data_IF_906031590200
#
_entry.id   IF_906031590200
#
_cell.length_a   1.000
_cell.length_b   1.000
_cell.length_c   1.000
_cell.angle_alpha   90.00
_cell.angle_beta   90.00
_cell.angle_gamma   90.00
#
_symmetry.space_group_name_H-M   'P 1'
#
loop_
_entity.id
_entity.type
_entity.pdbx_description
1 polymer ?
#
# COMPACT_ATOMS: atom_id res chain seq x y z
N UNK A 1 -7.03 -32.51 -8.00
CA UNK A 1 -5.28 -31.98 -8.40
C UNK A 1 -5.25 -31.26 -6.91
N UNK A 2 -4.00 -31.56 -6.46
CA UNK A 2 -3.33 -31.20 -5.44
C UNK A 2 -3.14 -29.23 -5.80
N UNK A 3 -3.53 -28.95 -4.34
CA UNK A 3 -2.72 -27.23 -4.19
C UNK A 3 -1.21 -27.17 -4.65
N UNK A 4 -1.31 -26.04 -5.15
CA UNK A 4 0.69 -26.07 -5.63
C UNK A 4 0.79 -25.01 -5.09
N UNK A 5 2.31 -24.81 -4.70
CA UNK A 5 3.03 -23.31 -4.07
C UNK A 5 3.29 -22.10 -5.21
N UNK A 6 2.59 -21.15 -4.72
CA UNK A 6 2.78 -19.84 -5.62
C UNK A 6 4.64 -19.44 -6.16
N UNK A 7 5.20 -19.96 -4.79
CA UNK A 7 6.53 -19.82 -4.97
C UNK A 7 7.48 -20.73 -5.95
N UNK A 8 6.34 -21.61 -6.62
CA UNK A 8 6.97 -22.54 -7.36
C UNK A 8 6.88 -21.45 -8.51
N UNK A 9 5.92 -20.74 -8.72
CA UNK A 9 5.92 -20.30 -10.22
C UNK A 9 6.29 -19.07 -10.79
N UNK A 10 6.54 -18.28 -9.32
CA UNK A 10 7.31 -17.06 -9.22
C UNK A 10 8.72 -17.49 -9.53
N UNK A 11 9.52 -18.40 -9.01
CA UNK A 11 10.84 -19.16 -9.37
C UNK A 11 11.20 -19.59 -10.51
N UNK A 12 9.76 -19.75 -11.34
CA UNK A 12 9.99 -20.32 -12.54
C UNK A 12 9.86 -19.21 -13.63
N UNK A 13 9.15 -18.17 -12.97
CA UNK A 13 9.34 -16.97 -14.28
C UNK A 13 10.10 -15.91 -14.38
N UNK A 14 10.96 -16.18 -12.88
CA UNK A 14 12.38 -15.27 -12.85
C UNK A 14 13.95 -15.94 -13.84
N UNK A 15 14.22 -15.22 -14.44
CA UNK A 15 15.29 -15.57 -15.65
C UNK A 15 16.17 -15.92 -14.44
N UNK A 16 17.19 -17.19 -15.11
CA UNK A 16 17.95 -17.94 -14.56
C UNK A 16 18.94 -16.86 -13.72
N UNK A 17 19.78 -15.94 -14.17
CA UNK A 17 20.50 -15.26 -13.71
C UNK A 17 20.12 -14.22 -12.33
N UNK A 18 18.89 -14.22 -12.25
CA UNK A 18 18.28 -13.92 -11.05
C UNK A 18 17.69 -14.62 -10.14
N UNK A 19 17.55 -15.59 -10.39
CA UNK A 19 17.43 -16.91 -9.15
C UNK A 19 17.90 -17.04 -8.08
N UNK A 20 17.31 -16.65 -6.91
CA UNK A 20 17.52 -16.93 -5.31
C UNK A 20 18.60 -17.91 -5.59
N UNK A 21 19.73 -17.48 -5.03
CA UNK A 21 20.62 -18.52 -4.84
C UNK A 21 20.62 -18.95 -3.60
N UNK A 22 20.17 -18.87 -2.26
CA UNK A 22 20.08 -18.98 -0.86
C UNK A 22 18.28 -19.21 -0.79
N UNK A 23 17.83 -20.46 0.09
CA UNK A 23 16.66 -20.39 0.47
C UNK A 23 16.26 -19.61 0.99
N UNK A 24 16.91 -18.93 1.42
CA UNK A 24 16.04 -17.68 2.68
C UNK A 24 15.76 -16.83 1.97
N UNK A 25 16.03 -16.57 0.19
CA UNK A 25 15.97 -15.66 -0.29
C UNK A 25 14.86 -15.81 -1.47
N UNK A 26 14.49 -16.92 -1.36
CA UNK A 26 13.28 -17.58 -2.14
C UNK A 26 11.42 -16.52 -1.89
N UNK A 27 11.01 -16.55 -2.63
CA UNK A 27 9.56 -15.58 -2.45
C UNK A 27 9.23 -16.71 -1.24
N UNK A 28 8.58 -15.82 -0.56
CA UNK A 28 7.40 -16.54 0.55
C UNK A 28 7.94 -17.36 1.46
N UNK A 29 9.72 -17.12 2.43
CA UNK A 29 10.47 -17.73 2.65
C UNK A 29 10.62 -19.06 2.44
N UNK A 30 10.34 -19.54 0.73
CA UNK A 30 10.28 -21.07 0.37
C UNK A 30 11.31 -21.84 0.83
N UNK A 31 11.45 -22.53 1.99
CA UNK A 31 12.43 -23.28 2.82
C UNK A 31 11.75 -23.60 4.10
N UNK A 32 11.41 -22.44 5.01
CA UNK A 32 11.62 -22.30 6.53
C UNK A 32 9.94 -21.85 6.71
N UNK A 33 9.23 -21.12 5.91
CA UNK A 33 7.97 -20.92 5.49
C UNK A 33 6.73 -21.91 6.36
N UNK A 34 6.08 -22.03 7.36
CA UNK A 34 5.43 -22.66 8.41
C UNK A 34 3.93 -22.24 7.63
N UNK A 35 3.51 -21.68 6.71
CA UNK A 35 2.59 -21.19 5.69
C UNK A 35 2.59 -20.95 4.54
N UNK A 36 3.51 -21.56 3.56
CA UNK A 36 3.19 -21.36 2.40
C UNK A 36 2.71 -20.40 1.55
N UNK A 37 1.70 -19.71 0.42
CA UNK A 37 1.31 -19.47 -0.10
C UNK A 37 0.57 -20.55 -1.32
N UNK A 38 -0.81 -20.98 -1.56
CA UNK A 38 -1.08 -22.05 -1.59
C UNK A 38 -2.02 -21.50 -2.80
N UNK A 39 -2.11 -22.02 -3.99
CA UNK A 39 -3.09 -21.65 -4.81
C UNK A 39 -4.19 -22.70 -5.27
N UNK A 40 -5.05 -22.63 -5.33
CA UNK A 40 -6.47 -23.61 -4.95
C UNK A 40 -6.53 -23.58 -6.50
N UNK A 41 -6.99 -24.92 -6.85
CA UNK A 41 -7.25 -24.74 -8.57
C UNK A 41 -8.73 -24.85 -8.61
N UNK A 42 -9.45 -24.30 -8.06
CA UNK A 42 -11.06 -24.00 -8.36
C UNK A 42 -11.01 -22.44 -7.77
N UNK A 43 -11.48 -21.45 -8.86
CA UNK A 43 -11.99 -20.11 -8.44
C UNK A 43 -10.60 -19.06 -8.31
N UNK A 44 -10.63 -18.35 -7.89
CA UNK A 44 -10.08 -16.93 -8.34
C UNK A 44 -9.10 -17.05 -7.16
N UNK A 45 -8.03 -16.94 -7.29
CA UNK A 45 -6.68 -16.64 -6.32
C UNK A 45 -6.50 -15.25 -6.53
N UNK A 46 -6.36 -14.49 -4.98
CA UNK A 46 -6.00 -13.17 -5.37
C UNK A 46 -4.36 -12.75 -5.06
N UNK A 47 -3.89 -11.86 -5.23
CA UNK A 47 -2.90 -11.33 -4.79
C UNK A 47 -2.88 -9.68 -4.30
N UNK A 48 -2.54 -9.50 -3.28
CA UNK A 48 -2.44 -7.92 -2.66
C UNK A 48 -1.60 -7.68 -3.22
N UNK A 49 -1.22 -6.53 -4.32
CA UNK A 49 -0.27 -5.83 -4.80
C UNK A 49 -0.34 -5.04 -3.91
N UNK A 50 1.11 -4.37 -3.19
CA UNK A 50 1.48 -2.86 -2.47
C UNK A 50 2.18 -2.57 -2.54
N UNK A 51 2.17 -1.55 -3.76
CA UNK A 51 2.97 -0.48 -4.59
C UNK A 51 3.14 0.78 -3.48
N UNK A 52 4.49 1.51 -3.49
CA UNK A 52 4.72 2.36 -2.48
C UNK A 52 6.19 2.86 -2.98
N UNK A 53 6.37 3.84 -2.43
CA UNK A 53 7.72 5.01 -2.37
C UNK A 53 8.36 4.11 -1.36
N UNK A 54 7.59 3.92 -0.39
CA UNK A 54 8.55 3.13 0.89
C UNK A 54 9.93 3.67 0.94
N UNK A 55 9.60 4.91 1.16
CA UNK A 55 10.83 5.85 1.52
C UNK A 55 11.68 6.99 3.03
N UNK A 56 11.23 6.06 3.99
CA UNK A 56 11.61 5.20 3.71
C UNK A 56 10.43 4.21 4.03
N UNK A 57 10.58 2.68 4.56
CA UNK A 57 9.38 2.09 5.09
C UNK A 57 9.29 1.96 6.76
N UNK A 58 7.77 1.73 7.12
CA UNK A 58 8.07 1.76 8.82
C UNK A 58 6.34 1.07 9.44
N UNK A 59 6.67 1.03 10.15
CA UNK A 59 5.15 0.07 11.05
C UNK A 59 3.86 0.48 10.59
N UNK A 60 3.55 1.79 10.30
CA UNK A 60 2.46 1.33 9.72
C UNK A 60 1.92 0.74 8.15
N UNK A 61 3.23 1.28 7.71
CA UNK A 61 2.81 0.13 6.42
C UNK A 61 2.65 -1.62 6.47
N UNK A 62 3.59 -1.79 7.11
CA UNK A 62 3.21 -3.02 7.69
C UNK A 62 2.15 -3.57 8.64
N UNK A 63 1.65 -2.98 9.22
CA UNK A 63 0.06 -2.65 10.06
C UNK A 63 -0.52 -2.81 8.69
N UNK A 64 -0.71 -2.14 8.28
CA UNK A 64 -2.38 -1.89 7.26
C UNK A 64 -1.61 -3.01 6.07
N UNK A 65 -0.72 -3.69 5.60
CA UNK A 65 -0.47 -4.83 5.17
C UNK A 65 -0.96 -6.28 5.84
N UNK A 66 -0.90 -6.25 7.00
CA UNK A 66 -1.33 -7.01 8.17
C UNK A 66 -2.44 -6.93 7.98
N UNK A 67 -2.99 -5.73 8.57
CA UNK A 67 -4.97 -6.10 8.65
C UNK A 67 -5.25 -6.13 7.52
N UNK A 68 -5.22 -5.59 5.98
CA UNK A 68 -5.80 -5.53 5.01
C UNK A 68 -5.57 -7.47 4.48
N UNK A 69 -4.62 -8.04 4.93
CA UNK A 69 -4.32 -9.27 4.14
C UNK A 69 -5.32 -10.07 5.42
N UNK A 70 -5.11 -10.35 6.45
CA UNK A 70 -5.92 -10.73 7.67
C UNK A 70 -7.60 -10.41 7.27
N UNK A 71 -7.84 -9.18 6.97
CA UNK A 71 -9.41 -9.26 7.44
C UNK A 71 -10.26 -8.58 6.16
N UNK A 72 -9.72 -8.59 4.76
CA UNK A 72 -10.49 -8.54 3.38
C UNK A 72 -11.04 -9.12 2.94
N UNK A 73 -11.73 -9.78 3.68
CA UNK A 73 -12.81 -10.85 3.57
C UNK A 73 -12.30 -12.62 2.73
N UNK A 74 -13.55 -13.11 3.83
CA UNK A 74 -13.37 -14.93 3.50
C UNK A 74 -13.73 -14.91 1.70
N UNK A 75 -14.53 -14.03 0.71
CA UNK A 75 -15.13 -14.00 -0.21
C UNK A 75 -13.55 -14.14 -1.49
N UNK A 76 -12.72 -13.03 -0.83
CA UNK A 76 -11.43 -13.09 -1.47
C UNK A 76 -10.49 -14.50 -1.24
N UNK A 77 -10.06 -14.96 -1.98
CA UNK A 77 -9.19 -16.16 -2.33
C UNK A 77 -8.21 -15.38 -1.95
N UNK A 78 -7.28 -14.65 -0.69
CA UNK A 78 -6.39 -13.56 -0.75
C UNK A 78 -5.33 -15.06 -0.54
N UNK A 79 -3.75 -15.06 -1.68
CA UNK A 79 -3.28 -16.29 -0.91
C UNK A 79 -1.53 -15.54 -0.65
N UNK A 80 -1.32 -14.47 -1.48
CA UNK A 80 -0.20 -13.78 -0.84
C UNK A 80 -0.47 -12.18 -1.05
N UNK A 81 0.38 -11.68 -0.59
CA UNK A 81 1.06 -10.31 -0.80
C UNK A 81 2.39 -10.04 -1.61
N UNK A 82 2.83 -9.21 -2.66
CA UNK A 82 3.64 -8.56 -2.90
C UNK A 82 3.82 -7.16 -2.75
N UNK A 83 4.86 -6.88 -2.33
CA UNK A 83 5.71 -5.61 -1.83
C UNK A 83 6.39 -4.83 -3.32
N UNK A 84 5.71 -4.20 -3.92
CA UNK A 84 6.47 -3.17 -4.97
C UNK A 84 7.35 -1.57 -4.67
N UNK A 85 8.34 -1.59 -4.75
CA UNK A 85 9.10 -0.79 -4.44
C UNK A 85 8.78 0.19 -5.51
N UNK A 86 8.59 2.01 -6.30
CA UNK A 86 8.34 2.40 -6.99
C UNK A 86 9.97 2.69 -7.80
N UNK A 87 10.17 2.68 -8.65
CA UNK A 87 11.56 3.45 -9.31
C UNK A 87 12.20 4.39 -8.48
N UNK A 88 13.43 4.68 -8.93
CA UNK A 88 14.14 5.52 -8.38
C UNK A 88 14.26 6.75 -9.05
N UNK A 89 13.74 6.69 -10.48
CA UNK A 89 13.47 8.16 -11.36
C UNK A 89 11.84 8.71 -11.11
N UNK A 90 11.00 7.52 -10.64
CA UNK A 90 9.92 8.27 -9.68
C UNK A 90 9.94 8.57 -8.50
N UNK A 91 10.49 8.13 -7.18
CA UNK A 91 11.19 8.79 -6.51
C UNK A 91 11.31 9.93 -6.68
N UNK A 92 12.60 10.27 -7.13
CA UNK A 92 12.96 11.20 -7.60
C UNK A 92 12.05 13.00 -7.79
N UNK A 93 11.41 12.39 -8.94
CA UNK A 93 10.17 13.20 -9.71
C UNK A 93 9.47 13.56 -8.43
N UNK A 94 8.74 12.74 -7.73
CA UNK A 94 7.88 12.55 -6.23
C UNK A 94 8.52 13.83 -5.48
N UNK A 95 10.09 13.69 -5.38
CA UNK A 95 10.84 14.54 -4.16
C UNK A 95 11.27 15.58 -4.48
N UNK A 96 11.49 16.07 -5.90
CA UNK A 96 11.96 17.02 -6.62
C UNK A 96 11.50 18.69 -5.86
N UNK A 97 10.18 18.63 -5.95
CA UNK A 97 9.65 19.95 -4.89
C UNK A 97 9.84 19.58 -3.70
N UNK A 98 10.55 19.09 -2.74
CA UNK A 98 10.25 18.71 -1.34
C UNK A 98 11.85 19.15 -0.91
N UNK A 99 11.73 19.99 0.16
CA UNK A 99 13.21 20.32 1.07
C UNK A 99 13.67 19.37 1.88
N UNK A 100 15.07 19.18 1.88
CA UNK A 100 16.03 18.14 2.49
C UNK A 100 15.19 16.73 2.05
N UNK A 101 15.02 16.64 0.83
CA UNK A 101 14.92 15.24 -0.15
C UNK A 101 15.83 14.13 0.08
N UNK A 102 15.75 13.22 1.57
CA UNK A 102 16.18 12.19 1.35
C UNK A 102 15.58 11.22 0.27
N UNK A 103 16.23 10.60 -0.95
CA UNK A 103 16.19 9.83 -2.02
C UNK A 103 16.69 8.35 -1.17
N UNK A 104 16.15 7.75 -1.03
CA UNK A 104 16.94 5.99 -0.72
C UNK A 104 16.59 5.49 -1.83
N UNK A 105 17.97 4.54 -2.35
CA UNK A 105 17.95 3.90 -3.68
C UNK A 105 16.99 2.69 -3.51
N UNK A 106 16.48 1.94 -4.51
CA UNK A 106 15.02 1.00 -4.49
C UNK A 106 15.75 0.06 -4.05
N UNK A 107 17.40 -0.20 -4.18
CA UNK A 107 17.92 -1.77 -3.64
C UNK A 107 18.06 -1.39 -2.09
N UNK A 108 18.46 -0.68 -1.27
CA UNK A 108 17.98 -0.23 -0.09
C UNK A 108 16.63 -0.21 0.44
N UNK A 109 15.85 0.55 -0.18
CA UNK A 109 14.13 0.20 0.10
C UNK A 109 13.85 -1.30 0.00
N UNK A 110 14.13 -2.11 -0.65
CA UNK A 110 13.89 -3.50 -0.94
C UNK A 110 14.70 -3.80 0.72
N UNK A 111 15.78 -3.83 1.14
CA UNK A 111 16.90 -4.43 1.89
C UNK A 111 16.51 -3.88 3.37
N UNK A 112 15.56 -2.24 3.22
CA UNK A 112 15.00 -2.06 4.30
C UNK A 112 13.31 -2.66 4.94
N UNK A 113 12.87 -3.13 3.71
CA UNK A 113 11.68 -3.92 3.85
C UNK A 113 12.03 -5.30 4.57
N UNK A 114 12.82 -6.13 3.79
CA UNK A 114 13.59 -7.25 4.21
C UNK A 114 14.09 -7.52 5.53
N UNK A 115 14.93 -6.62 5.70
CA UNK A 115 16.22 -6.55 6.72
C UNK A 115 16.46 -8.00 7.43
N UNK A 116 15.95 -8.53 8.34
CA UNK A 116 16.36 -10.13 8.75
C UNK A 116 15.14 -11.23 8.59
N UNK A 117 14.02 -10.09 7.99
CA UNK A 117 13.01 -11.01 7.33
C UNK A 117 11.62 -10.45 7.57
N UNK A 118 10.72 -10.54 6.51
CA UNK A 118 9.32 -10.03 7.11
C UNK A 118 9.10 -11.02 7.77
N UNK A 119 8.23 -10.64 8.63
CA UNK A 119 7.62 -11.66 9.78
C UNK A 119 7.10 -12.54 9.36
N UNK A 120 6.30 -12.88 7.99
CA UNK A 120 5.08 -13.54 7.94
C UNK A 120 5.75 -14.37 6.67
N UNK A 121 4.90 -15.94 6.56
CA UNK A 121 5.40 -16.48 5.46
C UNK A 121 4.13 -16.00 3.79
N UNK A 122 3.37 -15.38 3.61
CA UNK A 122 2.59 -14.96 2.89
C UNK A 122 2.79 -13.83 1.89
N UNK A 123 3.89 -12.79 2.70
CA UNK A 123 4.72 -11.56 1.75
C UNK A 123 5.93 -11.74 0.81
N UNK A 124 6.02 -11.01 -0.05
CA UNK A 124 7.33 -11.03 -0.59
C UNK A 124 7.41 -9.84 -1.21
N UNK A 125 8.72 -9.50 -0.79
CA UNK A 125 9.30 -8.32 -1.41
C UNK A 125 9.75 -8.70 -2.83
N UNK A 126 9.11 -7.41 -4.33
CA UNK A 126 9.56 -8.05 -5.02
C UNK A 126 11.07 -6.76 -5.38
N UNK A 127 12.07 -7.84 -5.77
CA UNK A 127 13.48 -7.44 -6.18
C UNK A 127 14.33 -7.91 -7.42
N UNK A 128 13.06 -8.29 -8.25
CA UNK A 128 13.77 -8.39 -9.89
C UNK A 128 14.01 -7.34 -10.44
N UNK A 129 14.87 -6.80 -11.15
CA UNK A 129 15.62 -5.86 -11.84
C UNK A 129 14.41 -5.15 -13.07
N UNK A 130 13.30 -6.52 -13.85
CA UNK A 130 12.81 -6.28 -14.42
C UNK A 130 11.62 -5.26 -14.50
N UNK A 131 10.89 -4.47 -15.19
CA UNK A 131 9.71 -3.96 -14.74
C UNK A 131 8.22 -4.48 -14.24
N UNK A 132 7.59 -4.09 -13.16
CA UNK A 132 6.57 -4.97 -12.80
C UNK A 132 5.19 -5.92 -13.35
N UNK A 133 5.13 -4.75 -14.32
CA UNK A 133 4.30 -5.21 -15.05
C UNK A 133 4.08 -6.51 -16.26
N UNK A 134 5.86 -6.79 -16.50
CA UNK A 134 6.05 -7.40 -17.60
C UNK A 134 6.45 -9.14 -16.49
N UNK A 135 6.93 -8.86 -14.99
CA UNK A 135 7.31 -9.67 -14.70
C UNK A 135 5.33 -10.86 -13.82
N UNK A 136 4.34 -9.28 -13.88
CA UNK A 136 2.95 -10.05 -13.32
C UNK A 136 2.33 -10.61 -14.59
N UNK A 137 2.40 -10.12 -16.23
CA UNK A 137 2.01 -10.71 -16.24
C UNK A 137 2.36 -12.31 -17.19
N UNK A 138 3.73 -12.40 -16.70
CA UNK A 138 3.88 -13.82 -17.30
C UNK A 138 3.37 -15.09 -15.95
N UNK A 139 3.74 -14.34 -14.99
CA UNK A 139 3.61 -15.08 -13.88
C UNK A 139 1.56 -15.26 -13.84
N UNK A 140 0.39 -14.81 -14.36
CA UNK A 140 -0.47 -14.61 -14.43
C UNK A 140 -0.80 -15.89 -15.58
N UNK A 141 0.12 -15.71 -16.82
CA UNK A 141 0.43 -16.46 -18.00
C UNK A 141 0.69 -17.99 -17.24
N UNK A 142 1.63 -18.37 -16.85
CA UNK A 142 2.18 -19.40 -15.97
C UNK A 142 1.23 -20.17 -14.96
N UNK A 143 0.34 -19.22 -14.06
CA UNK A 143 -0.49 -20.13 -13.57
C UNK A 143 -2.21 -20.36 -14.27
N UNK A 144 -2.10 -19.30 -15.45
CA UNK A 144 -3.60 -19.39 -16.18
C UNK A 144 -3.05 -21.16 -17.14
N UNK A 145 -1.48 -21.34 -17.33
CA UNK A 145 -1.37 -22.90 -17.92
C UNK A 145 -1.93 -23.93 -17.61
N UNK A 146 -1.74 -23.73 -15.94
CA UNK A 146 -2.40 -24.77 -15.16
C UNK A 146 -3.99 -24.92 -15.04
N UNK A 147 -4.81 -24.20 -15.72
CA UNK A 147 -6.10 -23.97 -15.45
C UNK A 147 -6.70 -23.28 -14.21
N UNK A 148 -5.52 -22.43 -13.88
CA UNK A 148 -5.83 -21.78 -12.44
C UNK A 148 -5.97 -20.34 -12.23
N UNK A 149 -6.87 -19.83 -11.96
CA UNK A 149 -7.40 -17.87 -12.27
C UNK A 149 -6.51 -17.30 -10.96
N UNK A 150 -5.46 -16.58 -11.66
CA UNK A 150 -4.97 -15.13 -10.40
C UNK A 150 -5.04 -13.72 -11.25
N UNK A 151 -5.67 -13.28 -10.02
CA UNK A 151 -5.47 -11.76 -10.15
C UNK A 151 -5.31 -11.00 -9.06
N UNK A 152 -5.11 -9.79 -9.13
CA UNK A 152 -4.05 -8.85 -8.39
C UNK A 152 -5.17 -7.84 -7.60
N UNK A 153 -5.15 -7.88 -6.70
CA UNK A 153 -5.99 -6.49 -5.61
C UNK A 153 -4.65 -5.32 -5.37
N UNK A 154 -4.54 -4.53 -5.81
CA UNK A 154 -3.51 -3.20 -5.55
C UNK A 154 -4.25 -2.22 -3.82
N UNK A 155 -3.21 -2.38 -2.79
CA UNK A 155 -3.18 -1.92 -1.87
C UNK A 155 -2.77 -0.36 -1.97
N UNK A 156 -3.98 0.39 -1.29
CA UNK A 156 -3.36 1.48 -1.18
C UNK A 156 -3.61 2.47 0.07
N UNK A 157 -2.69 2.61 0.76
CA UNK A 157 -2.84 4.01 1.63
C UNK A 157 -4.02 4.95 1.34
N UNK A 158 -4.75 5.33 2.91
CA UNK A 158 -5.50 6.20 3.03
C UNK A 158 -5.66 7.86 2.25
N UNK A 159 -3.99 8.08 1.74
CA UNK A 159 -3.81 9.21 0.92
C UNK A 159 -3.97 9.08 -0.32
N UNK A 160 -3.90 7.94 -0.87
CA UNK A 160 -3.80 7.62 -2.66
C UNK A 160 -5.62 7.69 -2.96
N UNK A 161 -6.24 6.76 -2.36
CA UNK A 161 -8.15 6.89 -2.53
C UNK A 161 -8.66 7.77 -1.47
N UNK A 162 -8.93 8.84 -2.50
CA UNK A 162 -9.88 10.06 -1.73
C UNK A 162 -10.98 9.87 -1.82
N UNK A 163 -11.95 10.98 -1.44
CA UNK A 163 -13.29 11.27 -2.04
C UNK A 163 -13.58 11.95 -3.19
N UNK A 164 -12.37 12.76 -3.29
CA UNK A 164 -12.45 13.63 -4.67
C UNK A 164 -11.60 13.21 -5.60
N UNK A 165 -10.61 12.55 -5.56
CA UNK A 165 -9.54 11.79 -6.32
C UNK A 165 -10.16 10.24 -6.84
N UNK A 166 -10.89 9.44 -6.08
CA UNK A 166 -11.39 7.98 -5.89
C UNK A 166 -9.91 7.23 -6.59
N UNK A 167 -10.44 6.19 -7.57
CA UNK A 167 -9.98 4.95 -7.63
C UNK A 167 -9.46 5.07 -8.74
N UNK A 168 -7.63 4.95 -9.68
CA UNK A 168 -7.41 5.13 -10.61
C UNK A 168 -6.86 3.26 -11.12
N UNK A 169 -7.64 3.05 -12.03
CA UNK A 169 -7.07 1.22 -12.15
C UNK A 169 -5.89 1.03 -13.51
N UNK A 170 -5.89 2.16 -13.82
CA UNK A 170 -4.88 2.11 -14.85
C UNK A 170 -3.40 2.11 -13.78
N UNK A 171 -3.18 2.89 -12.86
CA UNK A 171 -1.52 3.11 -12.36
C UNK A 171 -1.04 2.02 -12.19
N UNK A 172 -1.47 0.70 -11.52
CA UNK A 172 -0.74 -0.33 -11.48
C UNK A 172 -1.28 -1.87 -11.69
N UNK A 173 -2.43 -1.42 -13.02
CA UNK A 173 -3.37 -2.16 -13.84
C UNK A 173 -4.12 -3.18 -12.86
N UNK A 174 -4.54 -2.77 -12.23
CA UNK A 174 -5.79 -3.48 -10.76
C UNK A 174 -7.17 -3.00 -11.46
N UNK A 175 -7.65 -3.90 -11.33
CA UNK A 175 -9.36 -3.22 -11.76
C UNK A 175 -9.79 -3.15 -10.41
N UNK A 176 -9.39 -4.30 -8.98
CA UNK A 176 -10.00 -3.74 -7.88
C UNK A 176 -8.78 -3.12 -7.15
N UNK A 177 -8.98 -2.20 -5.90
CA UNK A 177 -8.73 -1.84 -4.83
C UNK A 177 -9.07 -2.12 -3.13
N UNK A 178 -8.11 -2.02 -2.39
CA UNK A 178 -8.59 -1.94 -1.27
C UNK A 178 -7.76 -0.93 -0.26
N UNK A 179 -8.57 -0.17 0.47
CA UNK A 179 -7.55 0.43 1.34
C UNK A 179 -8.72 0.46 3.41
N UNK A 180 -7.50 1.04 3.89
CA UNK A 180 -7.90 1.36 5.09
C UNK A 180 -8.02 2.36 6.12
N UNK A 181 -8.23 2.70 6.89
CA UNK A 181 -7.61 3.66 8.13
C UNK A 181 -7.12 3.22 8.92
N UNK A 182 -6.60 1.71 9.18
CA UNK A 182 -5.81 1.30 10.17
C UNK A 182 -4.56 2.47 10.45
N UNK A 183 -4.16 2.66 9.20
CA UNK A 183 -2.66 3.45 9.49
C UNK A 183 -2.96 5.19 9.83
N UNK A 184 -4.24 5.22 9.04
CA UNK A 184 -4.60 7.10 9.43
C UNK A 184 -5.82 6.92 9.29
N UNK A 185 -6.49 8.35 9.02
CA UNK A 185 -7.24 8.57 8.65
C UNK A 185 -7.79 8.91 7.01
N UNK A 186 -9.18 8.16 6.70
CA UNK A 186 -9.65 8.32 4.99
C UNK A 186 -10.21 10.13 5.12
N UNK A 187 -10.18 10.40 4.13
CA UNK A 187 -11.51 11.61 4.38
C UNK A 187 -12.65 11.51 4.26
N UNK A 188 -13.09 10.05 3.95
CA UNK A 188 -14.17 9.67 3.07
C UNK A 188 -15.23 9.11 4.13
N UNK A 189 -14.73 8.70 5.80
CA UNK A 189 -14.90 8.13 6.64
C UNK A 189 -15.88 9.19 7.46
N UNK A 190 -16.83 9.25 7.87
CA UNK A 190 -17.60 9.71 8.95
C UNK A 190 -18.17 8.67 10.16
N UNK A 191 -18.75 8.66 11.36
CA UNK A 191 -19.28 7.94 12.04
C UNK A 191 -19.70 6.87 12.31
N UNK A 192 -20.55 6.95 11.36
CA UNK A 192 -21.84 6.17 10.81
C UNK A 192 -22.31 6.12 9.23
N UNK A 193 -21.42 6.96 8.18
CA UNK A 193 -21.38 6.51 6.97
C UNK A 193 -19.93 7.17 5.93
N UNK A 194 -20.32 6.34 5.05
CA UNK A 194 -18.97 6.84 4.09
C UNK A 194 -19.29 8.01 3.09
N UNK A 195 -18.72 9.09 2.32
CA UNK A 195 -18.40 10.10 1.67
C UNK A 195 -18.42 9.16 0.49
N UNK A 196 -18.94 9.20 -1.11
CA UNK A 196 -19.42 8.60 -1.75
C UNK A 196 -17.60 8.91 -2.63
N UNK A 197 -17.01 8.12 -2.98
CA UNK A 197 -16.10 8.11 -3.86
C UNK A 197 -16.00 8.70 -5.51
N UNK A 198 -15.38 9.73 -5.50
CA UNK A 198 -15.36 10.20 -7.14
C UNK A 198 -15.21 9.26 -8.06
N UNK A 199 -16.11 8.70 -9.04
CA UNK A 199 -16.05 8.02 -10.17
C UNK A 199 -17.07 6.55 -9.61
N UNK A 200 -17.24 6.55 -8.39
CA UNK A 200 -17.82 5.26 -7.85
C UNK A 200 -19.16 5.48 -7.19
N UNK A 201 -19.69 3.79 -7.41
CA UNK A 201 -21.05 3.76 -7.21
C UNK A 201 -21.26 4.67 -5.45
N UNK A 202 -22.51 4.59 -4.78
CA UNK A 202 -22.50 4.49 -3.45
C UNK A 202 -22.27 3.45 -2.74
N UNK A 203 -21.27 3.50 -1.35
CA UNK A 203 -20.40 2.23 -0.38
C UNK A 203 -22.02 1.79 -0.35
N UNK A 204 -21.69 -0.05 -0.25
CA UNK A 204 -22.19 -0.71 0.24
C UNK A 204 -22.06 -1.52 1.08
N UNK A 205 -22.59 -2.22 2.09
CA UNK A 205 -21.71 -3.36 3.07
C UNK A 205 -21.40 -4.41 2.09
N UNK A 206 -20.46 -5.16 2.23
CA UNK A 206 -20.29 -6.68 1.17
C UNK A 206 -21.08 -7.57 1.34
N UNK A 207 -21.95 -8.01 0.52
CA UNK A 207 -22.57 -8.96 0.62
C UNK A 207 -22.25 -10.14 0.33
N UNK A 208 -22.72 -11.23 1.28
CA UNK A 208 -21.38 -12.48 0.90
C UNK A 208 -22.86 -13.12 1.56
N UNK A 209 -22.73 -14.69 0.91
CA UNK A 209 -23.42 -16.15 1.99
C UNK A 209 -22.57 -16.25 3.43
N UNK A 210 -23.34 -15.22 4.03
CA UNK A 210 -23.05 -15.74 5.74
C UNK A 210 -23.15 -17.15 6.15
N UNK A 211 -24.72 -17.68 5.53
CA UNK A 211 -24.51 -19.04 5.87
C UNK A 211 -23.66 -20.17 5.67
N UNK A 212 -23.20 -20.06 4.08
CA UNK A 212 -21.99 -20.48 3.64
C UNK A 212 -20.52 -20.53 3.83
N UNK A 213 -20.75 -19.18 4.82
CA UNK A 213 -19.26 -18.72 5.72
C UNK A 213 -19.28 -19.47 7.03
N UNK A 214 -20.30 -19.47 7.56
CA UNK A 214 -20.59 -20.18 8.86
C UNK A 214 -20.40 -22.17 8.52
N UNK A 215 -20.90 -22.48 8.10
CA UNK A 215 -20.86 -23.69 7.37
C UNK A 215 -19.35 -24.28 7.25
N UNK A 216 -18.77 -23.52 6.69
CA UNK A 216 -17.75 -24.00 6.37
C UNK A 216 -16.28 -23.44 7.73
N UNK A 217 -16.73 -22.47 8.20
CA UNK A 217 -16.00 -22.57 9.80
C UNK A 217 -16.66 -23.67 10.57
N UNK A 218 -17.66 -23.90 10.84
CA UNK A 218 -18.36 -25.23 11.90
C UNK A 218 -17.70 -26.22 11.12
N UNK A 219 -17.63 -26.69 9.65
CA UNK A 219 -16.65 -27.66 9.08
C UNK A 219 -15.19 -27.83 9.40
N UNK A 220 -14.61 -26.29 9.29
CA UNK A 220 -12.92 -26.22 9.58
C UNK A 220 -12.70 -26.71 11.17
N UNK A 221 -13.74 -26.21 12.60
CA UNK A 221 -13.40 -26.33 13.35
C UNK A 221 -13.94 -27.96 14.11
N UNK A 222 -14.71 -28.69 13.08
CA UNK A 222 -14.73 -29.74 13.93
C UNK A 222 -14.48 -30.23 14.42
N UNK A 223 -15.00 -30.93 15.88
CA UNK A 223 -14.16 -31.33 17.28
C UNK A 223 -13.69 -30.56 17.85
N UNK A 224 -14.11 -29.32 17.69
CA UNK A 224 -13.70 -27.72 18.90
C UNK A 224 -15.09 -27.96 19.93
N UNK A 225 -14.86 -27.23 21.04
CA UNK A 225 -16.14 -26.36 21.75
C UNK A 225 -17.36 -25.61 21.24
N UNK A 226 -18.15 -26.01 20.93
CA UNK A 226 -19.30 -25.35 20.81
C UNK A 226 -19.12 -23.68 20.41
N UNK A 227 -18.64 -23.23 21.93
CA UNK A 227 -18.33 -21.77 22.65
C UNK A 227 -17.32 -21.26 21.27
N UNK A 228 -16.48 -22.08 21.01
CA UNK A 228 -14.83 -21.42 20.42
C UNK A 228 -15.14 -21.39 18.82
N UNK A 229 -16.69 -22.34 18.37
CA UNK A 229 -17.13 -22.31 17.15
C UNK A 229 -17.60 -21.02 16.92
N UNK A 230 -18.97 -20.86 17.80
CA UNK A 230 -19.77 -19.58 18.12
C UNK A 230 -18.91 -17.92 18.04
N UNK A 231 -18.15 -17.99 19.04
CA UNK A 231 -16.94 -16.87 19.09
C UNK A 231 -16.03 -16.70 17.76
N UNK A 232 -15.30 -17.94 16.53
CA UNK A 232 -15.17 -17.96 15.94
C UNK A 232 -16.26 -17.40 15.01
N UNK A 233 -17.20 -17.77 14.18
CA UNK A 233 -18.25 -17.51 14.19
C UNK A 233 -18.46 -15.72 14.04
N UNK A 234 -18.91 -15.63 15.14
CA UNK A 234 -19.30 -14.05 15.56
C UNK A 234 -18.36 -12.98 15.16
N UNK A 235 -17.07 -13.52 15.18
CA UNK A 235 -15.86 -12.44 15.37
C UNK A 235 -15.86 -12.35 13.63
N UNK A 236 -16.16 -13.92 12.72
CA UNK A 236 -16.17 -13.45 10.99
C UNK A 236 -17.10 -12.49 10.51
N UNK A 237 -18.31 -12.68 11.86
CA UNK A 237 -19.30 -11.80 11.07
C UNK A 237 -18.95 -10.50 11.16
N UNK A 238 -18.82 -10.03 12.72
CA UNK A 238 -18.12 -8.60 12.55
C UNK A 238 -17.23 -8.02 11.99
N UNK A 239 -16.23 -8.88 11.33
CA UNK A 239 -15.39 -8.75 10.60
C UNK A 239 -15.64 -8.28 9.33
N UNK A 240 -16.74 -8.96 8.61
CA UNK A 240 -17.50 -8.88 7.21
C UNK A 240 -18.27 -7.94 7.17
N UNK A 241 -18.75 -7.21 8.79
CA UNK A 241 -19.53 -6.13 8.52
C UNK A 241 -18.80 -5.00 8.83
N UNK A 242 -17.51 -5.02 9.16
CA UNK A 242 -16.20 -3.59 8.82
C UNK A 242 -16.09 -3.59 7.13
N UNK A 243 -16.80 -4.24 5.96
CA UNK A 243 -16.25 -4.25 4.98
C UNK A 243 -17.06 -3.59 4.25
N UNK A 244 -16.78 -2.27 3.31
CA UNK A 244 -17.43 -1.66 2.37
C UNK A 244 -17.12 -1.52 1.55
N UNK A 245 -17.84 -1.68 0.20
CA UNK A 245 -17.61 -2.27 -0.63
C UNK A 245 -18.27 -0.80 -2.23
N UNK A 246 -17.28 -0.06 -2.98
CA UNK A 246 -18.22 0.54 -4.20
C UNK A 246 -17.39 0.00 -5.48
N UNK A 247 -18.62 0.44 -6.68
CA UNK A 247 -18.10 -0.32 -7.92
C UNK A 247 -17.44 1.01 -8.90
N UNK A 248 -16.64 0.83 -9.39
CA UNK A 248 -15.81 2.09 -10.48
C UNK A 248 -17.07 2.12 -11.70
N UNK A 249 -17.57 3.47 -11.55
CA UNK A 249 -18.39 3.58 -12.76
C UNK A 249 -17.80 4.47 -14.14
N UNK A 250 -17.11 5.36 -13.47
CA UNK A 250 -16.58 6.16 -14.50
C UNK A 250 -15.19 5.70 -15.40
N UNK A 251 -14.41 4.82 -13.95
CA UNK A 251 -13.19 4.42 -14.74
C UNK A 251 -13.27 3.09 -15.37
N UNK A 252 -12.28 2.84 -16.39
CA UNK A 252 -11.70 1.52 -17.25
C UNK A 252 -10.25 0.94 -16.88
N UNK A 253 -10.56 -0.41 -16.78
CA UNK A 253 -11.44 -1.37 -16.24
C UNK A 253 -12.36 -0.74 -15.03
N UNK A 254 -13.83 -1.68 -15.06
CA UNK A 254 -14.59 -1.51 -13.77
C UNK A 254 -14.06 -2.20 -13.01
N UNK A 255 -13.71 -2.10 -11.64
CA UNK A 255 -13.41 -3.00 -10.38
C UNK A 255 -14.02 -2.64 -9.41
N UNK A 256 -13.91 -2.97 -8.07
CA UNK A 256 -14.76 -3.23 -6.96
C UNK A 256 -13.42 -2.62 -6.04
N UNK A 257 -13.52 -0.86 -5.51
CA UNK A 257 -13.16 -0.74 -4.22
C UNK A 257 -13.52 -1.14 -2.93
N UNK A 258 -12.72 -1.99 -2.57
CA UNK A 258 -13.23 -2.04 -0.94
C UNK A 258 -12.36 -1.24 0.35
N UNK A 259 -12.94 -1.05 1.19
CA UNK A 259 -12.77 0.11 2.54
C UNK A 259 -12.71 -1.26 3.61
N UNK A 260 -11.75 -1.22 4.58
CA UNK A 260 -11.92 -1.89 5.64
C UNK A 260 -12.06 -1.04 6.42
N UNK A 261 -12.98 -1.21 7.46
CA UNK A 261 -13.00 -0.25 8.42
C UNK A 261 -12.41 -0.30 9.29
N UNK A 262 -11.53 0.29 10.27
CA UNK A 262 -10.98 0.07 11.23
C UNK A 262 -11.50 0.17 13.08
N UNK A 263 -11.20 -0.53 13.91
CA UNK A 263 -12.01 0.23 15.22
C UNK A 263 -10.70 1.47 15.62
N UNK A 264 -11.71 2.06 15.78
CA UNK A 264 -11.10 3.81 16.35
C UNK A 264 -10.43 3.65 17.25
N UNK A 265 -10.25 2.35 18.29
CA UNK A 265 -9.71 2.36 19.09
C UNK A 265 -8.22 1.71 18.79
N UNK A 266 -7.91 1.20 17.88
CA UNK A 266 -7.24 0.64 17.50
C UNK A 266 -5.91 1.43 16.57
N UNK A 267 -6.85 2.45 16.13
CA UNK A 267 -6.03 3.48 15.64
C UNK A 267 -4.60 4.37 16.15
N UNK A 268 -3.97 4.07 16.00
CA UNK A 268 -3.18 4.39 16.62
C UNK A 268 -2.77 6.09 16.68
N UNK A 269 -2.95 7.20 17.57
CA UNK A 269 -2.95 8.85 17.62
C UNK A 269 -1.93 9.33 16.94
N UNK A 270 -0.92 8.48 16.64
CA UNK A 270 0.18 9.04 16.61
C UNK A 270 0.86 7.72 15.51
N UNK A 271 0.57 7.77 13.83
CA UNK A 271 0.70 6.79 13.04
C UNK A 271 1.82 6.73 12.18
N UNK A 272 2.83 5.96 12.49
CA UNK A 272 4.37 5.95 11.87
C UNK A 272 4.42 6.42 10.43
N UNK A 273 4.80 7.10 9.88
CA UNK A 273 4.98 7.99 8.77
C UNK A 273 6.14 7.81 8.05
N UNK A 274 6.82 8.23 6.78
CA UNK A 274 8.20 8.36 6.67
C UNK A 274 8.22 9.98 6.27
N UNK A 275 7.36 11.11 6.35
CA UNK A 275 6.97 12.09 7.22
C UNK A 275 8.11 12.83 8.54
N UNK A 276 7.51 11.59 9.51
CA UNK A 276 7.76 11.72 10.84
C UNK A 276 8.87 11.17 11.22
N UNK A 277 9.78 9.95 10.40
CA UNK A 277 10.44 9.40 10.07
C UNK A 277 11.83 10.97 9.63
N UNK A 278 11.28 11.30 8.60
CA UNK A 278 12.44 12.50 8.41
C UNK A 278 12.72 13.88 8.83
N UNK A 279 11.60 13.81 9.77
CA UNK A 279 11.61 14.89 10.88
C UNK A 279 12.45 14.07 12.00
N UNK A 280 11.97 13.02 12.37
CA UNK A 280 13.18 12.43 13.55
C UNK A 280 14.28 12.59 13.18
N UNK A 281 14.86 12.62 12.00
CA UNK A 281 16.50 12.44 11.21
C UNK A 281 16.55 13.80 11.10
N UNK A 282 15.93 14.59 11.24
CA UNK A 282 16.18 16.48 10.80
C UNK A 282 16.64 17.02 12.29
N UNK A 283 15.99 16.39 13.50
CA UNK A 283 15.93 16.70 14.43
C UNK A 283 16.76 16.27 15.52
N UNK A 284 17.25 14.53 15.86
CA UNK A 284 17.95 13.42 16.47
C UNK A 284 19.08 14.39 15.81
N UNK A 285 20.15 13.87 17.43
CA UNK A 285 21.44 13.86 17.34
C UNK A 285 21.54 12.08 16.88
N UNK A 286 22.89 12.31 16.12
CA UNK A 286 23.78 10.64 15.64
C UNK A 286 23.47 9.63 16.44
N UNK A 287 23.70 9.62 17.32
CA UNK A 287 23.57 9.23 18.64
C UNK A 287 22.44 8.76 19.25
N UNK A 288 21.54 8.87 18.89
CA UNK A 288 20.19 9.19 19.90
C UNK A 288 19.01 8.23 18.54
N UNK A 289 19.70 8.47 17.18
CA UNK A 289 18.42 8.54 16.10
C UNK A 289 18.22 6.75 16.01
N UNK A 290 18.67 5.75 16.92
CA UNK A 290 18.28 4.66 16.16
C UNK A 290 17.32 4.55 17.49
N UNK A 291 17.73 4.74 18.43
CA UNK A 291 16.17 5.06 19.70
C UNK A 291 14.98 5.69 19.24
N UNK A 292 15.11 6.94 18.28
CA UNK A 292 14.50 7.57 18.39
C UNK A 292 13.02 6.80 17.38
N UNK A 293 13.70 6.33 16.07
CA UNK A 293 13.39 5.94 15.38
C UNK A 293 12.70 4.01 15.92
N UNK A 294 13.03 3.61 16.77
CA UNK A 294 11.95 2.66 17.47
C UNK A 294 11.04 2.07 17.13
N UNK A 295 10.36 1.29 16.94
CA UNK A 295 8.66 1.20 16.91
C UNK A 295 8.10 2.00 15.40
N UNK A 296 9.11 3.08 14.82
CA UNK A 296 8.69 3.95 13.95
C UNK A 296 8.95 3.07 12.64
N UNK A 297 10.32 3.11 12.11
CA UNK A 297 10.92 2.42 10.79
C UNK A 297 10.70 0.95 11.09
N UNK A 298 10.74 -0.09 10.21
CA UNK A 298 10.80 -1.37 10.06
C UNK A 298 11.94 -1.84 11.10
N UNK A 299 13.21 -1.00 9.93
CA UNK A 299 14.41 -1.42 10.33
C UNK A 299 15.16 -0.83 10.57
N UNK A 300 15.17 0.29 12.25
CA UNK A 300 15.92 1.31 12.55
C UNK A 300 17.47 1.53 12.33
N UNK A 301 18.17 0.41 12.96
CA UNK A 301 19.83 0.46 12.41
C UNK A 301 20.17 0.13 11.23
N UNK A 302 19.20 -0.56 9.99
CA UNK A 302 19.66 -0.49 9.00
C UNK A 302 19.67 0.67 8.43
N UNK A 303 18.13 1.36 8.55
CA UNK A 303 18.20 2.69 8.21
C UNK A 303 18.81 3.78 8.58
N UNK A 304 19.19 4.03 9.22
CA UNK A 304 20.79 4.88 10.36
C UNK A 304 22.01 5.07 9.23
N UNK A 305 22.09 2.91 8.95
CA UNK A 305 23.55 3.01 8.67
C UNK A 305 23.51 3.41 6.70
N UNK A 306 22.23 3.41 6.46
CA UNK A 306 22.11 4.02 4.94
C UNK A 306 21.90 5.15 4.88
N UNK A 307 21.30 6.22 6.04
CA UNK A 307 21.23 7.39 6.10
C UNK A 307 22.71 7.86 6.51
N UNK A 308 23.93 7.40 6.61
CA UNK A 308 24.68 7.77 7.03
C UNK A 308 26.08 7.27 5.35
N UNK A 309 25.42 6.82 4.59
CA UNK A 309 25.92 6.60 3.17
C UNK A 309 25.57 7.50 2.36
N UNK A 310 24.19 8.08 2.43
CA UNK A 310 23.94 8.85 1.24
C UNK A 310 24.14 10.31 1.72
N UNK A 311 24.41 11.27 0.28
CA UNK A 311 24.22 12.49 0.26
C UNK A 311 23.44 13.49 1.17
N UNK A 312 24.05 14.49 2.25
CA UNK A 312 23.03 14.84 3.16
C UNK A 312 22.24 15.40 1.75
N UNK A 313 21.31 15.82 2.59
CA UNK A 313 19.88 16.77 2.34
C UNK A 313 20.49 17.97 1.82
N UNK A 314 20.22 18.42 0.73
CA UNK A 314 20.89 20.22 0.37
C UNK A 314 19.31 20.20 0.33
N UNK A 315 19.03 21.67 1.33
CA UNK A 315 18.88 22.92 1.80
C UNK A 315 18.64 23.72 0.68
N UNK A 316 17.27 23.35 0.02
CA UNK A 316 17.03 24.95 -0.77
C UNK A 316 16.91 25.94 -0.04
N UNK A 317 18.34 26.71 0.00
CA UNK A 317 18.62 27.88 0.63
C UNK A 317 17.34 28.66 -0.21
N UNK A 318 16.04 29.32 0.08
CA UNK A 318 15.38 30.11 -0.23
C UNK A 318 15.73 31.39 -1.43
N UNK A 319 15.68 30.29 -2.36
CA UNK A 319 15.72 31.11 -3.70
C UNK A 319 14.95 32.15 -4.14
N UNK A 320 13.98 32.66 -2.84
CA UNK A 320 13.08 33.71 -2.83
C UNK A 320 13.89 34.96 -2.24
N UNK A 321 14.96 34.85 -1.65
CA UNK A 321 15.77 35.92 -0.92
C UNK A 321 16.82 37.18 -1.95
N UNK A 322 16.25 36.59 -3.17
CA UNK A 322 17.14 37.25 -4.41
C UNK A 322 15.62 37.45 -5.64
N UNK A 323 14.98 38.11 -5.08
CA UNK A 323 13.90 38.36 -5.76
C UNK A 323 13.07 39.67 -4.75
N UNK A 324 13.33 40.15 -3.63
CA UNK A 324 12.91 40.61 -3.25
C UNK A 324 13.70 42.14 -2.77
N UNK A 325 14.74 42.06 -4.08
CA UNK A 325 15.71 43.57 -3.78
C UNK A 325 15.69 44.12 -5.44
N UNK A 326 14.07 44.62 -5.56
CA UNK A 326 13.82 45.80 -6.27
C UNK A 326 12.74 46.27 -6.08
N UNK A 327 11.84 46.49 -5.07
CA UNK A 327 10.64 47.58 -4.87
C UNK A 327 11.49 48.25 -4.53
N UNK A 328 11.63 49.52 -4.57
CA UNK A 328 12.19 50.64 -4.45
C UNK A 328 10.89 51.90 -3.90
N UNK A 329 10.86 52.00 -2.35
CA UNK A 329 9.44 52.62 -2.11
C UNK A 329 8.97 53.79 -2.71
N UNK A 330 9.71 54.50 -3.61
CA UNK A 330 9.52 56.42 -3.98
C UNK A 330 9.67 56.45 -5.34
N UNK A 331 8.89 55.89 -6.16
CA UNK A 331 8.04 55.52 -7.50
C UNK A 331 6.64 55.90 -7.32
N UNK A 332 6.49 56.92 -8.13
CA UNK A 332 5.37 57.46 -8.02
C UNK A 332 4.65 56.55 -8.92
N UNK A 333 3.20 55.47 -8.28
CA UNK A 333 2.51 54.96 -9.02
C UNK A 333 1.68 55.51 -9.97
N UNK A 334 1.70 55.88 -11.13
CA UNK A 334 0.89 56.32 -12.01
C UNK A 334 -0.90 55.83 -12.16
N UNK A 335 -1.87 56.21 -11.13
CA UNK A 335 -3.30 55.18 -11.80
C UNK A 335 -4.22 55.41 -13.01
N UNK A 336 -3.78 55.46 -13.92
CA UNK A 336 -4.34 55.91 -14.83
C UNK A 336 -4.63 54.74 -16.44
N UNK A 337 -4.48 53.79 -15.98
CA UNK A 337 -4.87 53.14 -17.10
C UNK A 337 -5.47 50.94 -17.17
N UNK A 338 -6.38 51.38 -15.58
CA UNK A 338 -7.07 50.19 -15.23
C UNK A 338 -8.31 50.30 -15.11
N UNK A 339 -9.10 51.11 -16.04
CA UNK A 339 -10.45 51.79 -16.24
C UNK A 339 -10.43 51.64 -17.75
N UNK A 340 -10.97 50.61 -17.98
CA UNK A 340 -11.46 50.26 -19.56
C UNK A 340 -10.96 49.03 -19.84
N UNK A 341 -11.96 47.68 -19.04
CA UNK A 341 -12.62 46.82 -20.06
C UNK A 341 -13.18 45.49 -19.78
N UNK A 342 -14.51 45.80 -18.93
CA UNK A 342 -15.11 45.26 -18.71
C UNK A 342 -16.32 45.03 -20.09
N UNK A 343 -16.51 43.84 -20.52
CA UNK A 343 -17.56 43.59 -21.88
C UNK A 343 -18.95 43.35 -21.22
N UNK A 344 -19.36 44.41 -21.61
CA UNK A 344 -21.18 44.44 -21.43
C UNK A 344 -21.57 43.00 -21.47
N UNK A 345 -22.99 42.99 -21.15
CA UNK A 345 -23.47 41.47 -21.21
C UNK A 345 -25.04 42.34 -22.44
N UNK A 346 -24.90 41.97 -23.42
CA UNK A 346 -26.44 41.98 -24.25
C UNK A 346 -27.14 40.93 -24.04
N UNK A 347 -28.32 41.30 -24.33
CA UNK A 347 -29.53 40.38 -23.66
C UNK A 347 -30.12 38.94 -24.25
#
# INVERSE_FOLDING_TARGET
MASKRLATYIERTIPSNQKPMKQSDRPFNNATAKNPPLLRPQGVNHILLYPGSFNPPHQGHLDLLKHVFENAGADLNMVAAIIVATSDKELARKMENRDNAVVIPRDKRIKLWRGQGIPVDWAWVYDCSEHWNSFRDRLTKAVRKDRMELKFIVLHGPDIITADRGFNPVGWGCSDAITSDISRAVDFRYPSTLRQLAGCAPWNKLNVDRVGIERKIRAKLKGYSESDIEEAITKAMENLDTIWVCRQIREKPKGIVRFLQCDLQKQATDAPSSTKIRAIVDSSLPEELVKNLRGIALHPELLVKYLKELPKPIKRVALRELQERECNPDCPVDWKEYDETIPERED
#
